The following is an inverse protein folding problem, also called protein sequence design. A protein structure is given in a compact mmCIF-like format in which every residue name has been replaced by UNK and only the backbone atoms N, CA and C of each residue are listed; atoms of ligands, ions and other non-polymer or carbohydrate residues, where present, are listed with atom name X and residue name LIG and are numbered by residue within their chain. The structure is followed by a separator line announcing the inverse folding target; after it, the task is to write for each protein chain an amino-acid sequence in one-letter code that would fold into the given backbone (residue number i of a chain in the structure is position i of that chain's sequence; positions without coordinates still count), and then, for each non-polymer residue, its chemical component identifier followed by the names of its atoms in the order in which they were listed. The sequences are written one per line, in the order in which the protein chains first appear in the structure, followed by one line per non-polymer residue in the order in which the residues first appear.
data_IF_599618619882
#
_entry.id   IF_599618619882
#
_cell.length_a   1.000
_cell.length_b   1.000
_cell.length_c   1.000
_cell.angle_alpha   90.00
_cell.angle_beta   90.00
_cell.angle_gamma   90.00
#
_symmetry.space_group_name_H-M   'P 1'
#
loop_
_entity.id
_entity.type
_entity.pdbx_description
1 polymer ?
#
# COMPACT_ATOMS: atom_id res chain seq x y z
N UNK A 1 17.13 7.74 17.69
CA UNK A 1 16.93 6.70 16.73
C UNK A 1 17.39 7.00 15.12
N UNK A 2 17.98 5.68 14.79
CA UNK A 2 18.37 5.95 13.35
C UNK A 2 17.61 5.76 12.32
N UNK A 3 17.51 7.04 11.30
CA UNK A 3 16.74 7.20 10.45
C UNK A 3 16.97 6.17 9.32
N UNK A 4 16.37 6.46 7.97
CA UNK A 4 16.79 5.63 6.89
C UNK A 4 17.89 6.24 5.87
N UNK A 5 18.99 6.88 6.41
CA UNK A 5 20.21 6.65 5.96
C UNK A 5 20.57 5.55 5.75
N UNK A 6 21.12 5.83 4.31
CA UNK A 6 22.35 4.62 3.80
C UNK A 6 21.18 3.19 4.05
N UNK A 7 20.19 3.61 3.87
CA UNK A 7 19.01 2.40 3.70
C UNK A 7 18.65 2.25 2.12
N UNK A 8 18.34 0.99 1.75
CA UNK A 8 17.68 0.94 0.20
C UNK A 8 16.18 0.94 0.61
N UNK A 9 15.36 1.76 -0.26
CA UNK A 9 13.86 1.34 0.02
C UNK A 9 13.50 1.67 -0.99
N UNK A 10 12.32 0.49 -0.81
CA UNK A 10 11.42 0.05 -2.74
C UNK A 10 9.99 -0.15 -2.17
N UNK A 11 9.56 1.34 -3.13
CA UNK A 11 8.05 1.95 -2.82
C UNK A 11 7.01 0.77 -4.37
N UNK A 12 6.38 0.70 -4.43
CA UNK A 12 5.42 -0.03 -5.22
C UNK A 12 3.94 1.08 -5.21
N UNK A 13 3.34 1.11 -6.23
CA UNK A 13 2.45 2.25 -6.52
C UNK A 13 3.34 3.77 -6.73
N UNK A 14 4.37 3.76 -7.03
CA UNK A 14 5.60 5.14 -6.70
C UNK A 14 4.62 6.13 -7.39
N UNK A 15 3.86 6.16 -8.22
CA UNK A 15 4.17 6.95 -9.71
C UNK A 15 2.38 8.00 -9.08
N UNK A 16 2.09 7.79 -8.03
CA UNK A 16 1.33 8.82 -7.44
C UNK A 16 0.35 8.42 -6.27
N UNK A 17 -0.28 9.84 -5.29
CA UNK A 17 -0.63 9.08 -4.07
C UNK A 17 0.28 9.45 -3.19
N UNK A 18 0.11 8.42 -1.89
CA UNK A 18 0.62 7.91 -0.91
C UNK A 18 1.67 7.45 -1.39
N UNK A 19 2.12 6.58 -2.36
CA UNK A 19 3.56 5.68 -2.88
C UNK A 19 4.71 6.60 -3.30
N UNK A 20 4.19 7.87 -3.75
CA UNK A 20 4.47 8.92 -4.34
C UNK A 20 5.08 9.73 -3.48
N UNK A 21 4.51 10.50 -2.49
CA UNK A 21 4.28 11.29 -1.26
C UNK A 21 5.28 10.53 0.03
N UNK A 22 5.46 8.93 0.02
CA UNK A 22 6.42 8.02 0.85
C UNK A 22 7.71 7.82 0.53
N UNK A 23 8.04 7.57 -1.34
CA UNK A 23 9.20 7.78 -1.85
C UNK A 23 9.42 9.03 -1.64
N UNK A 24 9.39 10.35 -1.76
CA UNK A 24 10.13 11.69 -1.60
C UNK A 24 10.24 11.68 -0.27
N UNK A 25 9.38 11.25 1.11
CA UNK A 25 9.41 11.18 2.27
C UNK A 25 10.83 10.27 3.03
N UNK A 26 10.84 9.25 2.26
CA UNK A 26 11.92 8.17 2.62
C UNK A 26 13.25 8.62 2.27
N UNK A 27 13.51 9.37 1.05
CA UNK A 27 14.16 9.60 0.19
C UNK A 27 15.19 11.41 1.47
N UNK A 28 13.55 12.04 1.53
CA UNK A 28 13.87 13.41 2.47
C UNK A 28 14.97 12.48 4.12
N UNK A 29 14.80 11.68 4.38
CA UNK A 29 14.93 10.58 5.26
C UNK A 29 16.61 9.73 4.90
N UNK A 30 17.22 10.30 3.74
CA UNK A 30 18.09 9.40 3.58
C UNK A 30 18.32 8.27 3.17
N UNK A 31 17.06 7.84 2.78
CA UNK A 31 17.19 6.63 2.21
C UNK A 31 17.50 6.27 0.68
N UNK A 32 18.16 5.72 0.08
CA UNK A 32 17.91 5.34 -1.50
C UNK A 32 16.78 4.53 -1.97
N UNK A 33 15.82 5.54 -2.66
CA UNK A 33 14.78 4.40 -3.01
C UNK A 33 14.71 4.34 -4.41
N UNK A 34 14.17 3.20 -4.29
CA UNK A 34 13.74 2.21 -5.54
C UNK A 34 11.95 2.34 -6.23
N UNK A 35 11.50 2.98 -7.22
CA UNK A 35 10.64 3.68 -7.19
C UNK A 35 10.00 2.41 -8.61
N UNK A 36 8.77 1.71 -7.82
CA UNK A 36 8.16 0.88 -8.85
C UNK A 36 6.48 1.06 -9.12
N UNK A 37 6.23 1.32 -10.51
CA UNK A 37 4.70 1.41 -10.95
C UNK A 37 5.11 1.39 -12.25
N UNK A 38 3.49 1.11 -13.37
CA UNK A 38 3.90 1.01 -14.40
C UNK A 38 4.16 2.58 -15.61
N UNK A 39 3.77 3.43 -14.91
CA UNK A 39 4.04 4.60 -15.65
C UNK A 39 5.48 5.13 -15.85
N UNK A 40 6.35 4.75 -16.57
CA UNK A 40 7.46 5.12 -16.87
C UNK A 40 7.81 6.44 -16.61
N UNK A 41 7.48 7.67 -17.15
CA UNK A 41 7.43 8.92 -17.39
C UNK A 41 7.25 9.49 -15.57
N UNK A 42 6.45 8.81 -14.96
CA UNK A 42 5.69 9.56 -13.52
C UNK A 42 7.05 9.07 -12.85
N UNK A 43 7.64 7.80 -13.08
CA UNK A 43 8.79 7.41 -12.38
C UNK A 43 10.08 7.93 -12.40
N UNK A 44 10.19 8.10 -13.43
CA UNK A 44 11.53 9.08 -14.02
C UNK A 44 11.29 11.32 -13.35
N UNK A 45 10.41 11.23 -13.73
CA UNK A 45 9.80 12.69 -12.96
C UNK A 45 10.07 12.74 -11.20
N UNK A 46 9.57 11.66 -10.92
CA UNK A 46 9.91 11.56 -9.32
C UNK A 46 11.18 11.30 -8.85
N UNK A 47 12.05 10.31 -9.64
CA UNK A 47 13.46 10.39 -9.09
C UNK A 47 14.64 11.79 -9.70
N UNK A 48 14.04 12.49 -10.31
CA UNK A 48 14.48 13.46 -10.75
C UNK A 48 14.31 14.65 -9.68
N UNK A 49 12.81 14.62 -9.51
CA UNK A 49 12.65 15.66 -8.20
C UNK A 49 13.41 15.34 -7.11
N UNK A 50 13.56 13.75 -7.24
CA UNK A 50 14.43 13.37 -5.66
C UNK A 50 15.69 14.00 -5.47
N UNK A 51 16.40 13.77 -6.69
CA UNK A 51 17.72 14.10 -6.75
C UNK A 51 17.75 15.25 -6.83
N UNK A 52 16.95 16.68 -7.63
CA UNK A 52 17.12 18.08 -7.61
C UNK A 52 17.45 17.97 -6.08
N UNK A 53 16.41 17.72 -5.01
CA UNK A 53 16.32 17.79 -3.70
C UNK A 53 17.47 17.47 -2.86
N UNK A 54 18.65 16.29 -3.59
CA UNK A 54 19.80 15.78 -2.78
C UNK A 54 19.47 14.73 -2.49
N UNK A 55 18.43 13.90 -2.90
CA UNK A 55 18.16 12.50 -2.81
C UNK A 55 18.72 11.39 -4.29
N UNK A 56 18.09 10.18 -3.42
CA UNK A 56 18.37 9.19 -4.38
C UNK A 56 17.72 8.59 -5.02
N UNK A 57 16.82 8.42 -6.25
CA UNK A 57 16.43 7.50 -6.18
C UNK A 57 16.29 6.82 -7.90
N UNK A 58 16.11 5.19 -8.01
CA UNK A 58 16.34 4.71 -9.49
C UNK A 58 14.41 4.29 -9.37
N UNK A 59 14.19 4.49 -11.10
CA UNK A 59 12.83 3.85 -11.60
C UNK A 59 13.37 2.57 -12.09
N UNK A 60 12.31 1.49 -11.59
CA UNK A 60 11.96 0.09 -12.66
C UNK A 60 10.31 -0.16 -12.51
N UNK A 61 9.92 0.59 -13.68
CA UNK A 61 8.92 0.38 -14.75
C UNK A 61 7.88 -0.89 -14.50
N UNK A 62 7.24 -1.15 -13.64
CA UNK A 62 6.55 -2.78 -13.78
C UNK A 62 4.89 -2.71 -13.40
N UNK A 63 4.38 -3.41 -13.81
CA UNK A 63 2.80 -4.10 -13.29
C UNK A 63 3.43 -5.21 -12.55
N UNK A 64 2.55 -4.47 -10.71
CA UNK A 64 2.75 -5.33 -9.45
C UNK A 64 1.80 -6.20 -10.02
N UNK A 65 0.88 -6.54 -10.62
CA UNK A 65 -0.21 -7.55 -11.04
C UNK A 65 0.53 -8.70 -11.80
N UNK A 66 1.88 -8.13 -12.45
CA UNK A 66 2.01 -9.47 -13.11
C UNK A 66 3.41 -9.61 -12.15
N UNK A 67 3.93 -11.07 -11.88
CA UNK A 67 4.77 -11.52 -10.90
C UNK A 67 6.23 -11.27 -11.84
N UNK A 68 6.51 -12.19 -12.59
CA UNK A 68 8.11 -11.81 -13.08
C UNK A 68 8.50 -10.67 -13.64
N UNK A 69 7.59 -9.26 -14.16
CA UNK A 69 7.88 -8.01 -13.83
C UNK A 69 7.97 -7.48 -13.07
N UNK A 70 7.40 -7.50 -11.66
CA UNK A 70 7.67 -6.97 -10.43
C UNK A 70 8.94 -7.55 -9.53
N UNK A 71 9.52 -9.10 -10.19
CA UNK A 71 10.11 -9.26 -9.22
C UNK A 71 11.50 -9.03 -10.31
N UNK A 72 12.26 -9.34 -10.97
CA UNK A 72 12.70 -8.51 -12.17
C UNK A 72 12.98 -6.63 -11.85
N UNK A 73 12.01 -6.34 -11.65
CA UNK A 73 12.11 -4.60 -11.47
C UNK A 73 12.35 -4.39 -10.17
N UNK A 74 12.13 -5.25 -9.30
CA UNK A 74 12.62 -5.04 -7.86
C UNK A 74 14.13 -5.75 -7.67
N UNK A 75 14.75 -6.85 -8.32
CA UNK A 75 16.52 -7.38 -8.84
C UNK A 75 16.82 -6.13 -8.97
N UNK A 76 16.28 -5.57 -10.66
CA UNK A 76 17.39 -4.50 -10.79
C UNK A 76 17.60 -3.20 -9.67
N UNK A 77 16.26 -3.05 -9.14
CA UNK A 77 16.84 -2.09 -8.19
C UNK A 77 17.55 -2.24 -7.07
N UNK A 78 17.81 -3.71 -6.84
CA UNK A 78 18.30 -3.90 -5.80
C UNK A 78 19.84 -3.97 -6.19
N UNK A 79 19.85 -4.45 -7.44
CA UNK A 79 21.79 -4.29 -8.25
C UNK A 79 22.31 -2.57 -8.09
N UNK A 80 21.42 -1.61 -8.68
CA UNK A 80 21.48 -0.45 -8.88
C UNK A 80 21.80 0.27 -7.48
N UNK A 81 20.89 -0.18 -6.33
CA UNK A 81 20.99 0.75 -5.46
C UNK A 81 21.53 -0.02 -4.07
N UNK A 82 21.81 -1.22 -4.04
CA UNK A 82 22.31 -2.03 -2.86
C UNK A 82 21.08 -2.78 -2.57
N UNK A 83 21.05 -3.53 -1.80
CA UNK A 83 20.55 -4.76 -1.45
C UNK A 83 19.52 -4.42 -0.04
N UNK A 84 17.83 -4.45 -0.58
CA UNK A 84 16.73 -4.13 -0.02
C UNK A 84 16.66 -4.11 1.35
N UNK A 85 16.48 -2.81 2.39
CA UNK A 85 16.42 -3.19 3.94
C UNK A 85 14.85 -2.82 4.06
N UNK A 86 14.36 -1.81 3.01
CA UNK A 86 12.84 -1.61 3.33
C UNK A 86 11.84 -2.08 1.94
N UNK A 87 10.94 -2.79 2.23
CA UNK A 87 9.86 -2.95 0.97
C UNK A 87 8.71 -2.40 1.38
N UNK A 88 8.37 -1.54 1.10
CA UNK A 88 6.70 -0.93 0.86
C UNK A 88 5.82 -1.22 -0.25
N UNK A 89 4.90 -2.67 0.26
CA UNK A 89 4.47 -2.88 -0.84
C UNK A 89 3.04 -2.24 -1.02
N UNK A 90 2.95 -0.62 -1.51
CA UNK A 90 1.60 0.66 -1.45
C UNK A 90 0.62 -0.01 -2.82
N UNK A 91 1.45 -0.21 -4.14
CA UNK A 91 0.54 -0.57 -5.48
C UNK A 91 -0.78 -1.14 -4.71
N UNK A 92 -2.04 -0.63 -5.65
CA UNK A 92 -3.51 -0.68 -4.73
C UNK A 92 -4.39 -0.28 -5.87
N UNK A 93 -5.35 -1.06 -6.73
CA UNK A 93 -6.69 -0.16 -6.98
C UNK A 93 -7.62 -0.04 -6.54
N UNK A 94 -8.93 0.60 -6.69
CA UNK A 94 -10.43 0.33 -6.23
C UNK A 94 -11.06 0.37 -7.16
N UNK A 95 -12.05 -0.06 -7.22
CA UNK A 95 -13.67 -0.15 -7.81
C UNK A 95 -14.66 -0.63 -7.18
N UNK A 96 -16.12 0.06 -7.59
CA UNK A 96 -16.93 -0.27 -6.43
C UNK A 96 -17.19 -2.33 -7.04
N UNK A 97 -18.19 -2.76 -6.07
CA UNK A 97 -18.55 -4.06 -6.25
C UNK A 97 -19.97 -4.04 -6.85
N UNK A 98 -20.22 -4.17 -8.62
CA UNK A 98 -21.27 -3.63 -9.05
C UNK A 98 -22.17 -5.53 -8.74
N UNK A 99 -23.60 -5.66 -9.07
CA UNK A 99 -23.89 -6.34 -8.33
C UNK A 99 -25.11 -7.17 -9.68
N UNK A 100 -25.20 -6.22 -10.53
CA UNK A 100 -25.90 -6.70 -12.47
C UNK A 100 -25.11 -5.72 -13.37
N UNK A 101 -24.70 -6.23 -13.77
CA UNK A 101 -23.87 -7.57 -13.64
C UNK A 101 -23.02 -7.23 -12.63
N UNK A 102 -22.49 -8.61 -12.22
CA UNK A 102 -21.06 -8.61 -11.82
C UNK A 102 -19.86 -8.41 -12.48
N UNK A 103 -19.38 -7.45 -11.65
CA UNK A 103 -17.94 -6.74 -12.52
C UNK A 103 -16.46 -7.61 -11.86
N UNK A 104 -16.58 -8.83 -12.49
CA UNK A 104 -15.55 -10.02 -12.49
C UNK A 104 -14.64 -9.64 -13.24
N UNK A 105 -14.30 -8.71 -13.96
CA UNK A 105 -12.73 -8.06 -14.48
C UNK A 105 -12.46 -7.21 -13.58
N UNK A 106 -13.07 -6.57 -13.06
CA UNK A 106 -12.31 -5.51 -11.23
C UNK A 106 -11.88 -6.46 -10.45
N UNK A 107 -12.80 -6.89 -10.32
CA UNK A 107 -12.53 -7.45 -8.47
C UNK A 107 -11.29 -8.59 -8.94
N UNK A 108 -10.98 -8.92 -10.12
CA UNK A 108 -10.33 -9.97 -10.59
C UNK A 108 -8.57 -8.95 -10.35
N UNK A 109 -8.57 -7.98 -11.15
CA UNK A 109 -7.87 -6.96 -10.89
C UNK A 109 -7.38 -6.59 -9.69
N UNK A 110 -8.48 -5.93 -8.75
CA UNK A 110 -8.33 -5.86 -7.69
C UNK A 110 -7.84 -6.96 -6.62
N UNK A 111 -8.02 -8.42 -6.70
CA UNK A 111 -7.15 -9.17 -6.11
C UNK A 111 -5.50 -9.51 -6.40
N UNK A 112 -5.51 -9.48 -8.03
CA UNK A 112 -4.06 -9.54 -8.53
C UNK A 112 -2.94 -8.32 -8.12
N UNK A 113 -3.68 -7.09 -8.02
CA UNK A 113 -2.85 -5.99 -7.69
C UNK A 113 -2.80 -5.74 -5.99
N UNK A 114 -3.84 -5.77 -5.43
CA UNK A 114 -4.05 -5.63 -4.42
C UNK A 114 -3.12 -6.41 -3.15
N UNK A 115 -3.58 -7.85 -3.43
CA UNK A 115 -2.73 -8.73 -2.77
C UNK A 115 -1.95 -9.77 -3.73
N UNK A 116 -1.81 -10.64 -4.82
CA UNK A 116 -0.62 -10.58 -5.16
C UNK A 116 0.26 -9.87 -5.71
N UNK A 117 -0.10 -9.00 -6.18
CA UNK A 117 1.34 -7.44 -5.71
C UNK A 117 2.01 -7.67 -4.93
N UNK A 118 1.45 -7.48 -3.75
CA UNK A 118 2.02 -7.53 -2.28
C UNK A 118 2.95 -8.97 -2.24
N UNK A 119 2.63 -10.04 -2.31
CA UNK A 119 3.15 -11.36 -2.43
C UNK A 119 4.75 -11.66 -3.48
N UNK A 120 4.23 -11.11 -4.89
CA UNK A 120 5.38 -11.07 -5.41
C UNK A 120 6.34 -10.00 -5.36
N UNK A 121 6.52 -8.80 -4.73
CA UNK A 121 6.66 -7.94 -4.52
C UNK A 121 8.04 -8.66 -3.05
N UNK A 122 7.53 -9.09 -2.35
CA UNK A 122 7.81 -9.51 -1.03
C UNK A 122 8.80 -10.98 -1.36
N UNK A 123 8.05 -11.47 -2.43
CA UNK A 123 9.00 -12.96 -3.20
C UNK A 123 10.21 -12.37 -3.52
N UNK A 124 10.50 -11.14 -3.92
CA UNK A 124 11.50 -10.08 -5.10
C UNK A 124 12.70 -10.12 -3.71
N UNK A 125 12.41 -9.86 -2.52
CA UNK A 125 13.09 -9.15 -1.56
C UNK A 125 13.60 -10.46 -0.37
N UNK A 126 12.17 -11.30 -0.06
CA UNK A 126 12.34 -11.77 1.26
C UNK A 126 13.73 -12.91 1.23
N UNK A 127 13.74 -13.68 0.08
CA UNK A 127 15.37 -14.62 0.53
C UNK A 127 16.50 -13.68 0.64
N UNK A 128 16.99 -12.63 0.38
CA UNK A 128 17.79 -11.97 0.30
C UNK A 128 17.99 -11.59 1.79
N UNK A 129 16.79 -10.96 2.64
CA UNK A 129 16.48 -10.37 3.86
C UNK A 129 16.84 -11.70 4.94
N UNK A 130 16.36 -12.79 4.18
CA UNK A 130 16.77 -14.06 5.59
C UNK A 130 17.97 -14.31 5.46
N UNK A 131 18.66 -14.60 4.33
CA UNK A 131 19.84 -14.86 4.26
C UNK A 131 20.90 -13.09 5.10
N UNK A 132 20.80 -12.62 5.02
CA UNK A 132 21.18 -11.11 5.67
C UNK A 132 20.57 -11.11 7.37
N UNK A 133 19.70 -11.80 7.94
CA UNK A 133 19.12 -11.76 8.95
C UNK A 133 18.56 -10.47 9.73
N UNK A 134 17.96 -9.63 8.26
CA UNK A 134 17.99 -8.03 8.22
C UNK A 134 17.02 -8.11 7.40
N UNK A 135 16.13 -7.03 7.58
CA UNK A 135 15.06 -6.44 6.68
C UNK A 135 13.68 -6.10 6.81
N UNK A 136 13.18 -5.46 6.67
CA UNK A 136 11.59 -4.54 7.07
C UNK A 136 10.75 -4.82 5.62
N UNK A 137 9.82 -5.87 5.63
CA UNK A 137 8.65 -5.82 4.87
C UNK A 137 7.27 -4.81 5.46
N UNK A 138 7.45 -3.78 4.98
CA UNK A 138 5.86 -3.41 4.89
C UNK A 138 4.86 -3.54 3.38
N UNK A 139 3.55 -3.79 3.79
CA UNK A 139 2.34 -3.39 3.15
C UNK A 139 1.37 -2.21 3.62
N UNK A 140 0.96 -1.52 2.53
CA UNK A 140 -0.46 -0.98 2.34
C UNK A 140 -1.85 -1.31 2.50
N UNK A 141 -2.43 -2.00 3.32
CA UNK A 141 -3.81 -1.85 3.02
C UNK A 141 -4.45 -0.90 3.50
N UNK A 142 -6.02 -0.89 4.29
CA UNK A 142 -6.39 0.12 4.40
C UNK A 142 -7.34 -0.55 5.55
N UNK A 143 -7.95 0.96 6.15
CA UNK A 143 -8.95 0.53 7.25
C UNK A 143 -10.67 -0.49 6.84
N UNK A 144 -10.87 -0.47 5.54
CA UNK A 144 -12.28 -1.11 5.05
C UNK A 144 -11.78 -2.79 5.20
N UNK A 145 -10.38 -2.58 5.33
CA UNK A 145 -9.77 -4.35 5.56
C UNK A 145 -10.40 -5.05 6.65
N UNK A 146 -11.13 -4.20 7.95
CA UNK A 146 -11.46 -4.89 9.00
C UNK A 146 -13.75 -4.84 8.62
N UNK A 147 -13.66 -4.45 7.94
CA UNK A 147 -15.52 -5.14 7.96
C UNK A 147 -15.89 -5.45 5.76
N UNK A 148 -16.45 -6.04 5.75
CA UNK A 148 -16.96 -6.27 4.31
C UNK A 148 -18.16 -5.05 4.18
N UNK A 149 -17.73 -3.76 3.46
CA UNK A 149 -18.56 -2.52 3.25
C UNK A 149 -19.77 -2.60 2.02
N UNK A 150 -20.76 -2.69 1.97
CA UNK A 150 -21.44 -2.59 0.76
C UNK A 150 -21.08 -1.71 -0.38
N UNK A 151 -21.39 -2.15 -1.83
CA UNK A 151 -20.75 -1.67 -2.96
C UNK A 151 -18.71 -1.83 -2.58
N UNK A 152 -18.07 -2.39 -2.02
CA UNK A 152 -16.75 -2.02 -1.92
C UNK A 152 -16.00 -3.62 -1.43
N UNK A 153 -17.38 -4.91 -1.49
CA UNK A 153 -17.09 -5.85 -1.17
C UNK A 153 -15.80 -6.46 -1.61
N UNK A 154 -15.05 -6.20 -3.06
CA UNK A 154 -14.13 -6.88 -3.66
C UNK A 154 -12.91 -6.42 -2.97
N UNK A 155 -12.85 -4.83 -2.91
CA UNK A 155 -11.41 -4.08 -2.28
C UNK A 155 -11.70 -4.23 -0.75
N UNK A 156 -12.34 -4.67 0.33
CA UNK A 156 -12.43 -4.75 1.33
C UNK A 156 -11.97 -6.21 1.52
N UNK A 157 -12.33 -7.28 0.68
CA UNK A 157 -11.54 -8.30 0.57
C UNK A 157 -10.20 -8.50 0.26
N UNK A 158 -9.52 -8.06 -0.89
CA UNK A 158 -8.28 -7.94 -0.67
C UNK A 158 -7.65 -7.24 -0.12
N UNK A 159 -8.13 -6.26 0.44
CA UNK A 159 -7.14 -5.36 1.73
C UNK A 159 -7.18 -6.47 3.01
N UNK A 160 -8.53 -7.27 3.50
CA UNK A 160 -8.45 -8.24 4.80
C UNK A 160 -7.67 -9.43 4.09
N UNK A 161 -7.05 -9.98 2.99
CA UNK A 161 -6.29 -10.84 2.15
C UNK A 161 -4.60 -10.55 2.81
N UNK A 162 -4.61 -8.78 2.89
CA UNK A 162 -3.17 -8.49 3.08
C UNK A 162 -3.30 -8.47 4.33
N UNK A 163 -4.19 -7.97 5.30
CA UNK A 163 -3.64 -8.20 6.49
C UNK A 163 -3.56 -9.57 7.61
N UNK A 164 -4.26 -10.33 6.95
CA UNK A 164 -3.88 -11.99 6.83
C UNK A 164 -2.64 -12.71 6.79
N UNK A 165 -2.06 -12.04 5.59
CA UNK A 165 -1.07 -12.34 5.02
C UNK A 165 0.29 -12.06 6.12
N UNK A 166 0.13 -10.77 5.77
CA UNK A 166 1.60 -9.82 6.53
C UNK A 166 1.17 -9.99 8.04
N UNK A 167 0.21 -10.74 9.09
CA UNK A 167 0.22 -11.56 10.23
C UNK A 167 0.84 -12.75 10.31
N UNK A 168 0.51 -13.74 9.25
CA UNK A 168 1.10 -15.15 8.98
C UNK A 168 2.62 -14.87 9.09
N UNK A 169 3.27 -13.89 7.96
CA UNK A 169 4.50 -13.39 7.62
C UNK A 169 4.91 -13.13 8.83
N UNK A 170 4.58 -11.99 9.90
CA UNK A 170 5.09 -11.62 10.80
C UNK A 170 5.04 -12.40 12.24
N UNK A 171 4.44 -13.58 12.40
CA UNK A 171 4.90 -15.06 12.72
C UNK A 171 5.65 -15.71 12.84
N UNK A 172 5.31 -16.08 11.39
CA UNK A 172 6.49 -16.69 11.15
C UNK A 172 8.14 -16.46 10.77
N UNK A 173 8.48 -14.76 10.66
CA UNK A 173 9.70 -14.55 10.43
C UNK A 173 10.17 -13.75 11.99
N UNK A 174 9.28 -14.55 13.00
CA UNK A 174 9.85 -13.93 14.32
C UNK A 174 11.25 -14.56 14.86
N UNK A 175 12.03 -13.80 15.31
CA UNK A 175 13.46 -14.09 15.14
C UNK A 175 14.20 -14.45 14.45
N UNK A 176 14.13 -13.96 13.27
CA UNK A 176 14.89 -14.23 11.57
C UNK A 176 15.18 -12.85 11.49
N UNK A 177 15.30 -11.57 12.50
CA UNK A 177 15.81 -10.18 12.20
C UNK A 177 15.04 -9.38 11.04
N UNK A 178 13.65 -9.43 10.81
CA UNK A 178 12.85 -9.41 9.50
C UNK A 178 11.61 -8.96 10.20
N UNK A 179 11.24 -7.60 10.27
CA UNK A 179 10.09 -6.70 10.95
C UNK A 179 8.93 -6.74 9.83
N UNK A 180 7.91 -6.96 10.25
CA UNK A 180 6.59 -6.92 9.39
C UNK A 180 5.65 -5.93 10.03
N UNK A 181 5.33 -4.46 8.74
CA UNK A 181 4.22 -3.76 9.64
C UNK A 181 3.33 -3.98 8.44
N UNK A 182 2.03 -3.84 9.20
CA UNK A 182 0.78 -3.88 8.69
C UNK A 182 0.64 -2.22 8.06
N UNK A 183 0.11 -1.52 7.44
CA UNK A 183 -0.38 -0.06 7.01
C UNK A 183 -1.76 0.18 6.62
N UNK A 184 -2.44 0.72 7.74
CA UNK A 184 -4.02 0.80 7.01
C UNK A 184 -4.44 2.21 7.50
N UNK A 185 -4.42 2.61 6.09
CA UNK A 185 -5.15 4.34 6.45
C UNK A 185 -6.54 4.16 5.83
N UNK A 186 -7.16 5.35 6.70
CA UNK A 186 -7.80 6.08 6.18
C UNK A 186 -8.50 6.84 4.74
N UNK A 187 -9.40 7.80 4.86
CA UNK A 187 -9.21 8.34 3.96
C UNK A 187 -8.16 9.41 2.99
N UNK A 188 -7.29 9.06 2.24
CA UNK A 188 -6.09 10.32 1.94
C UNK A 188 -6.93 10.67 0.69
N UNK A 189 -6.13 12.09 0.85
CA UNK A 189 -6.71 12.60 -0.97
C UNK A 189 -5.71 12.14 -1.87
N UNK A 190 -6.07 11.09 -2.77
CA UNK A 190 -5.11 10.91 -4.06
C UNK A 190 -6.00 10.75 -5.16
N UNK A 191 -5.68 10.23 -6.61
CA UNK A 191 -6.45 9.90 -7.60
C UNK A 191 -7.39 9.01 -7.36
N UNK A 192 -6.56 7.72 -6.47
CA UNK A 192 -8.08 7.06 -6.41
C UNK A 192 -9.25 7.56 -5.25
N UNK A 193 -9.00 8.27 -4.87
CA UNK A 193 -10.00 8.73 -3.66
C UNK A 193 -10.91 10.06 -4.62
N UNK A 194 -10.36 10.52 -5.42
CA UNK A 194 -11.06 12.26 -6.19
C UNK A 194 -12.00 11.73 -6.92
N UNK A 195 -12.26 10.27 -7.27
CA UNK A 195 -13.91 9.84 -7.94
C UNK A 195 -14.91 9.63 -6.93
N UNK A 196 -14.79 9.75 -5.49
CA UNK A 196 -15.62 9.72 -4.76
C UNK A 196 -16.29 11.04 -4.12
N UNK A 197 -17.57 10.61 -4.55
CA UNK A 197 -18.98 11.66 -4.54
C UNK A 197 -19.29 11.87 -3.31
N UNK A 198 -18.60 10.65 -1.75
CA UNK A 198 -19.58 10.83 -0.34
C UNK A 198 -18.59 11.48 0.41
N UNK A 199 -18.80 11.29 1.52
CA UNK A 199 -18.16 12.16 2.39
C UNK A 199 -17.27 11.42 3.04
N UNK A 200 -16.12 11.71 3.08
CA UNK A 200 -14.88 11.65 3.41
C UNK A 200 -14.31 11.79 4.85
N UNK A 201 -15.13 11.47 6.16
CA UNK A 201 -14.57 11.82 7.36
C UNK A 201 -12.68 11.75 7.61
N UNK A 202 -12.50 12.76 8.08
CA UNK A 202 -11.03 12.70 8.52
C UNK A 202 -9.60 12.47 8.08
N UNK A 203 -10.80 13.45 6.33
CA UNK A 203 -9.40 12.70 4.99
C UNK A 203 -8.12 13.83 5.50
N UNK A 204 -7.11 13.20 4.69
CA UNK A 204 -5.55 13.32 4.98
C UNK A 204 -5.15 13.92 3.48
N UNK A 205 -3.97 15.14 3.84
CA UNK A 205 -3.46 14.97 2.18
C UNK A 205 -2.25 13.71 2.15
N UNK A 206 -1.85 13.47 1.01
CA UNK A 206 -0.86 12.55 0.55
C UNK A 206 0.75 12.19 1.49
N UNK A 207 1.01 13.31 1.75
CA UNK A 207 1.91 14.50 2.15
C UNK A 207 1.98 13.97 3.93
N UNK A 208 0.57 13.78 4.23
CA UNK A 208 1.02 13.61 5.57
C UNK A 208 0.48 11.99 6.10
N UNK A 209 -0.30 11.91 5.29
CA UNK A 209 -0.12 9.92 5.53
C UNK A 209 1.31 9.67 5.41
N UNK A 210 2.18 10.14 4.20
CA UNK A 210 3.23 9.51 4.04
C UNK A 210 4.50 9.78 5.29
N UNK A 211 4.15 11.12 6.18
CA UNK A 211 4.77 11.68 7.13
C UNK A 211 4.45 10.19 8.40
N UNK A 212 3.17 10.03 8.58
CA UNK A 212 2.68 9.14 9.66
C UNK A 212 3.47 8.05 9.40
N UNK A 213 3.24 7.65 8.38
CA UNK A 213 3.90 6.33 8.22
C UNK A 213 5.53 6.07 8.05
N UNK A 214 5.96 6.79 7.33
CA UNK A 214 7.70 6.87 8.24
C UNK A 214 7.87 7.09 9.09
N UNK A 215 6.83 7.77 10.21
CA UNK A 215 7.08 7.62 11.13
C UNK A 215 6.81 6.14 12.30
N UNK A 216 6.04 5.63 11.94
CA UNK A 216 5.71 4.14 11.91
C UNK A 216 6.69 3.12 11.77
N UNK A 217 7.36 3.71 10.46
CA UNK A 217 8.28 2.01 9.68
C UNK A 217 9.57 2.19 10.51
N UNK A 218 9.76 3.91 11.35
CA UNK A 218 10.84 3.95 12.04
C UNK A 218 10.83 3.02 13.60
N UNK A 219 9.67 3.38 14.02
CA UNK A 219 9.17 2.65 15.29
C UNK A 219 9.12 1.07 15.07
N UNK A 220 9.08 0.40 14.17
CA UNK A 220 8.89 -0.82 13.13
C UNK A 220 7.56 -1.36 14.30
N UNK A 221 6.52 -0.53 13.79
CA UNK A 221 5.46 -1.05 14.60
C UNK A 221 4.58 -2.23 13.47
N UNK A 222 4.07 -3.18 14.13
CA UNK A 222 3.13 -4.57 13.79
C UNK A 222 2.11 -3.71 12.93
N UNK A 223 1.22 -3.11 13.21
CA UNK A 223 -0.03 -2.89 12.67
C UNK A 223 -0.51 -1.23 12.80
N UNK A 224 -0.39 -0.52 11.57
CA UNK A 224 -0.37 0.93 11.84
C UNK A 224 -1.59 1.41 10.98
N UNK A 225 -2.58 1.60 12.04
CA UNK A 225 -4.23 2.06 11.65
C UNK A 225 -3.99 3.79 11.96
N UNK A 226 -5.07 4.74 10.74
CA UNK A 226 -4.52 5.81 11.15
C UNK A 226 -5.62 6.35 9.88
N UNK A 227 -6.60 7.55 10.56
CA UNK A 227 -6.71 8.06 11.87
C UNK A 227 -7.13 7.27 12.74
N UNK A 228 -6.69 7.37 14.03
CA UNK A 228 -6.84 7.06 14.87
C UNK A 228 -8.51 6.31 15.33
N UNK A 229 -8.93 7.60 15.13
CA UNK A 229 -10.51 7.76 15.13
C UNK A 229 -11.51 6.74 13.91
N UNK A 230 -10.82 7.26 12.66
CA UNK A 230 -11.44 6.50 11.71
C UNK A 230 -11.34 4.99 12.17
N UNK A 231 -9.95 4.45 12.82
CA UNK A 231 -9.64 3.08 13.22
C UNK A 231 -10.27 2.70 14.31
N UNK A 232 -10.62 3.07 15.01
CA UNK A 232 -11.45 2.68 15.95
C UNK A 232 -12.74 2.64 15.67
N UNK A 233 -13.25 3.03 14.94
CA UNK A 233 -14.91 3.42 14.26
C UNK A 233 -15.07 2.14 13.57
N UNK A 234 -14.28 1.79 13.19
CA UNK A 234 -14.04 0.31 11.67
C UNK A 234 -13.65 -0.92 12.39
N UNK A 235 -12.90 -0.73 13.27
CA UNK A 235 -13.04 -2.01 14.39
C UNK A 235 -13.54 -2.49 15.00
N UNK A 236 -14.46 -1.29 15.72
CA UNK A 236 -16.12 -1.21 16.19
C UNK A 236 -17.38 -2.18 15.22
N UNK A 237 -17.15 -1.92 13.86
CA UNK A 237 -18.08 -2.22 12.90
C UNK A 237 -17.98 -3.68 12.60
N UNK A 238 -16.83 -4.28 12.90
CA UNK A 238 -16.85 -5.87 13.00
C UNK A 238 -17.93 -6.44 13.74
N UNK A 239 -18.14 -5.76 14.80
CA UNK A 239 -19.09 -6.60 15.78
C UNK A 239 -20.71 -6.29 15.79
N UNK A 240 -20.70 -5.34 14.58
CA UNK A 240 -22.33 -4.86 14.25
C UNK A 240 -23.02 -5.78 13.28
N UNK A 241 -24.37 -6.42 13.44
CA UNK A 241 -24.84 -6.64 12.68
C UNK A 241 -24.93 -6.42 11.06
N UNK A 242 -25.02 -7.24 10.26
CA UNK A 242 -24.86 -6.97 8.85
C UNK A 242 -26.34 -6.02 8.45
N UNK A 243 -27.55 -6.56 8.97
CA UNK A 243 -29.47 -5.56 9.09
C UNK A 243 -28.25 -4.10 9.37
N UNK A 244 -27.58 -3.90 10.35
CA UNK A 244 -27.23 -2.20 10.89
C UNK A 244 -26.78 -1.79 9.66
N UNK A 245 -25.45 -2.41 9.04
CA UNK A 245 -24.25 -2.24 8.21
C UNK A 245 -25.15 -1.54 7.41
N UNK A 246 -26.34 -2.49 6.43
CA UNK A 246 -27.15 -2.72 5.33
C UNK A 246 -28.00 -0.98 5.39
N UNK A 247 -28.66 -0.72 6.90
CA UNK A 247 -29.21 -0.15 6.93
C UNK A 247 -28.51 1.78 7.07
N UNK A 248 -27.34 1.75 7.42
CA UNK A 248 -26.66 2.72 7.66
C UNK A 248 -26.11 3.23 6.61
N UNK A 249 -25.67 2.19 5.75
CA UNK A 249 -25.08 2.16 4.09
C UNK A 249 -26.10 2.21 3.10
N UNK A 250 -27.43 2.28 3.46
CA UNK A 250 -28.19 2.01 2.14
C UNK A 250 -28.13 2.85 0.86
N UNK A 251 -27.69 4.12 1.34
CA UNK A 251 -27.97 5.12 0.19
C UNK A 251 -26.53 4.83 -0.72
N UNK A 252 -25.33 4.51 -0.03
CA UNK A 252 -23.77 4.19 -1.16
C UNK A 252 -24.40 2.88 -2.47
N UNK A 253 -25.35 2.17 -1.87
CA UNK A 253 -25.74 0.75 -3.00
C UNK A 253 -25.89 1.35 -4.19
N UNK A 254 -27.01 2.48 -3.59
CA UNK A 254 -27.79 2.96 -4.91
C UNK A 254 -26.67 3.80 -5.94
N UNK A 255 -25.58 4.26 -5.69
CA UNK A 255 -25.07 5.32 -6.70
C UNK A 255 -23.66 5.10 -6.45
N UNK A 256 -22.66 3.92 -6.80
CA UNK A 256 -21.57 3.49 -6.75
C UNK A 256 -20.85 4.24 -7.49
N UNK A 257 -19.61 4.84 -6.44
CA UNK A 257 -18.66 5.88 -7.54
C UNK A 257 -18.05 5.02 -8.12
N UNK A 258 -17.92 5.68 -9.64
CA UNK A 258 -16.84 5.43 -10.92
C UNK A 258 -15.86 4.67 -10.17
N UNK A 259 -15.25 3.58 -10.96
CA UNK A 259 -13.82 2.83 -10.66
C UNK A 259 -12.80 3.79 -10.69
N UNK A 260 -11.64 3.54 -9.88
CA UNK A 260 -10.50 4.43 -9.94
C UNK A 260 -9.45 4.43 -11.38
N UNK A 261 -9.16 5.51 -11.35
CA UNK A 261 -8.09 5.85 -12.67
C UNK A 261 -7.12 5.25 -12.48
N UNK A 262 -6.99 4.64 -13.80
CA UNK A 262 -6.00 3.41 -13.86
C UNK A 262 -6.42 1.83 -13.63
N UNK A 263 -7.61 1.55 -13.32
CA UNK A 263 -7.90 -0.05 -13.26
C UNK A 263 -8.11 -0.50 -14.86
#
# INVERSE_FOLDING_TARGET
MAGFAGQVAVVTGASSGIGRALAKALAREGARVGLVARRREALEQLAAEIARAGGTAAAAPADVGERQPVVTAIRELSERLGPVDLLVANAGVGAPTLLEPLNVPEIETMIRVNTLGVVYAIEAVLPEMLRRGRGHLAAVSSLASYKGLPGESAYCASKAAVNAFMEGLRIQLRGKGIDVTTICPGFVTTPMTSVNDFAMPFVMSADEAARRIVGALRRRVKVFDFPWQMALLMRATRWLPDWFVARVMAGYNENPPPPAPGM
#
